data_IF_789627433691
#
_entry.id   IF_789627433691
#
_cell.length_a   1.000
_cell.length_b   1.000
_cell.length_c   1.000
_cell.angle_alpha   90.00
_cell.angle_beta   90.00
_cell.angle_gamma   90.00
#
_symmetry.space_group_name_H-M   'P 1'
#
loop_
_entity.id
_entity.type
_entity.pdbx_description
1 polymer ?
#
# COMPACT_ATOMS: atom_id res chain seq x y z
N UNK A 1 -29.31 -22.49 -42.65
CA UNK A 1 -29.63 -22.31 -40.89
C UNK A 1 -28.43 -22.63 -40.53
N UNK A 2 -27.26 -22.75 -40.66
CA UNK A 2 -25.77 -23.25 -40.05
C UNK A 2 -24.98 -21.94 -39.30
N UNK A 3 -25.97 -20.94 -40.33
CA UNK A 3 -24.60 -18.87 -40.12
C UNK A 3 -24.98 -18.84 -39.22
N UNK A 4 -26.82 -18.75 -38.80
CA UNK A 4 -26.90 -17.78 -38.06
C UNK A 4 -27.40 -18.77 -36.58
N UNK A 5 -26.96 -20.02 -36.23
CA UNK A 5 -26.87 -20.41 -35.64
C UNK A 5 -24.99 -20.12 -34.59
N UNK A 6 -24.06 -20.11 -35.83
CA UNK A 6 -22.82 -19.67 -35.33
C UNK A 6 -22.38 -18.30 -35.17
N UNK A 7 -23.40 -17.48 -35.72
CA UNK A 7 -23.67 -16.18 -35.28
C UNK A 7 -23.81 -15.57 -34.02
N UNK A 8 -24.79 -16.33 -33.78
CA UNK A 8 -25.73 -16.57 -32.07
C UNK A 8 -24.78 -17.40 -31.16
N UNK A 9 -23.51 -18.00 -31.23
CA UNK A 9 -22.35 -18.90 -30.69
C UNK A 9 -21.49 -17.66 -30.58
N UNK A 10 -21.05 -16.86 -31.46
CA UNK A 10 -20.01 -16.49 -31.52
C UNK A 10 -19.69 -15.18 -30.49
N UNK A 11 -21.15 -14.46 -30.98
CA UNK A 11 -21.88 -13.21 -29.76
C UNK A 11 -21.77 -13.88 -28.21
N UNK A 12 -22.68 -15.15 -27.71
CA UNK A 12 -22.56 -15.33 -26.94
C UNK A 12 -21.05 -15.63 -26.11
N UNK A 13 -20.19 -16.03 -26.67
CA UNK A 13 -19.29 -16.05 -26.11
C UNK A 13 -17.93 -14.80 -26.06
N UNK A 14 -18.57 -13.83 -26.96
CA UNK A 14 -17.78 -12.45 -26.55
C UNK A 14 -19.02 -11.81 -25.54
N UNK A 15 -19.99 -12.10 -25.33
CA UNK A 15 -21.08 -11.94 -24.19
C UNK A 15 -19.90 -11.93 -23.11
N UNK A 16 -19.50 -13.50 -22.96
CA UNK A 16 -19.62 -13.94 -21.62
C UNK A 16 -17.77 -13.78 -21.25
N UNK A 17 -16.87 -13.68 -22.23
CA UNK A 17 -15.35 -13.15 -22.82
C UNK A 17 -15.48 -11.71 -21.82
N UNK A 18 -16.90 -10.81 -22.27
CA UNK A 18 -17.04 -9.29 -21.70
C UNK A 18 -17.51 -9.25 -20.42
N UNK A 19 -18.33 -9.95 -20.09
CA UNK A 19 -18.47 -10.35 -18.65
C UNK A 19 -17.87 -11.08 -17.60
N UNK A 20 -16.53 -11.85 -17.94
CA UNK A 20 -15.59 -12.44 -17.56
C UNK A 20 -14.42 -10.64 -17.00
N UNK A 21 -13.99 -10.41 -18.04
CA UNK A 21 -13.41 -9.36 -18.00
C UNK A 21 -13.65 -8.21 -17.16
N UNK A 22 -14.85 -7.85 -17.45
CA UNK A 22 -15.80 -6.96 -16.56
C UNK A 22 -16.18 -7.01 -15.20
N UNK A 23 -16.23 -8.58 -14.73
CA UNK A 23 -16.54 -8.76 -13.07
C UNK A 23 -15.35 -9.24 -12.65
N UNK A 24 -14.03 -9.70 -13.18
CA UNK A 24 -13.04 -10.20 -12.65
C UNK A 24 -13.12 -11.51 -11.92
N UNK A 25 -14.39 -12.25 -11.32
CA UNK A 25 -14.60 -13.25 -10.88
C UNK A 25 -13.00 -13.76 -10.13
N UNK A 26 -12.11 -14.29 -10.72
CA UNK A 26 -10.72 -14.81 -10.15
C UNK A 26 -10.39 -13.63 -9.15
N UNK A 27 -10.26 -12.28 -9.49
CA UNK A 27 -10.16 -11.18 -8.30
C UNK A 27 -10.67 -11.20 -6.94
N UNK A 28 -11.96 -12.19 -7.01
CA UNK A 28 -12.92 -12.37 -5.46
C UNK A 28 -12.08 -13.65 -4.58
N UNK A 29 -11.51 -14.39 -5.30
CA UNK A 29 -10.64 -16.12 -5.00
C UNK A 29 -9.22 -16.11 -5.05
N UNK A 30 -8.71 -15.17 -5.77
CA UNK A 30 -6.94 -15.59 -5.80
C UNK A 30 -6.46 -14.55 -4.45
N UNK A 31 -5.95 -15.35 -3.07
CA UNK A 31 -5.35 -14.62 -2.83
C UNK A 31 -4.21 -14.21 -3.21
N UNK A 32 -3.31 -12.66 -3.06
CA UNK A 32 -2.23 -11.81 -3.47
C UNK A 32 -1.74 -11.87 -2.36
N UNK A 33 -0.36 -12.39 -1.77
CA UNK A 33 0.76 -11.92 -1.07
C UNK A 33 1.73 -10.73 -1.81
N UNK A 34 1.48 -9.68 -0.94
CA UNK A 34 3.01 -8.85 -0.84
C UNK A 34 3.51 -8.97 0.17
N UNK A 35 4.81 -8.42 -0.20
CA UNK A 35 5.66 -8.23 0.79
C UNK A 35 6.92 -7.72 0.97
N UNK A 36 6.51 -6.20 0.53
CA UNK A 36 7.57 -5.32 -0.18
C UNK A 36 8.35 -4.83 1.34
N UNK A 37 9.79 -4.80 1.32
CA UNK A 37 10.92 -4.40 2.23
C UNK A 37 10.51 -2.48 2.83
N UNK A 38 10.82 -2.65 3.87
CA UNK A 38 10.51 -1.27 4.45
C UNK A 38 11.68 -0.36 4.07
N UNK A 39 10.68 0.87 3.52
CA UNK A 39 11.35 1.94 2.29
C UNK A 39 12.49 2.24 2.29
N UNK A 40 13.05 2.62 3.41
CA UNK A 40 14.60 2.50 4.09
C UNK A 40 15.45 1.86 3.75
N UNK A 41 15.26 0.49 4.04
CA UNK A 41 16.14 -0.01 3.18
C UNK A 41 15.90 -0.72 1.94
N UNK A 42 15.42 -0.49 1.17
CA UNK A 42 14.82 -0.79 0.02
C UNK A 42 16.27 0.18 -0.38
N UNK A 43 16.27 1.96 -0.12
CA UNK A 43 17.10 2.69 -0.79
C UNK A 43 18.26 2.48 -0.26
N UNK A 44 18.95 1.41 0.90
CA UNK A 44 20.07 1.27 1.35
C UNK A 44 20.54 0.12 0.30
N UNK A 45 19.92 -0.88 -0.45
CA UNK A 45 19.99 -2.23 -1.26
C UNK A 45 20.07 -1.56 -2.51
N UNK A 46 19.17 -0.51 -3.11
CA UNK A 46 20.03 0.10 -4.24
C UNK A 46 21.46 1.58 -4.41
N UNK A 47 21.01 1.61 -3.44
CA UNK A 47 22.54 2.03 -3.61
C UNK A 47 23.56 1.46 -3.16
N UNK A 48 23.69 0.58 -2.46
CA UNK A 48 24.95 -1.14 -2.84
C UNK A 48 24.54 -1.59 -4.48
N UNK A 49 23.93 -1.83 -5.69
CA UNK A 49 23.79 -2.13 -6.10
C UNK A 49 24.09 -1.37 -7.37
N UNK A 50 24.60 -0.47 -7.43
CA UNK A 50 24.96 0.35 -8.34
C UNK A 50 26.30 1.38 -7.60
N UNK A 51 27.32 0.66 -7.08
CA UNK A 51 28.65 0.64 -6.99
C UNK A 51 29.15 0.23 -8.20
N UNK A 52 30.08 1.09 -9.06
CA UNK A 52 30.66 0.65 -10.20
C UNK A 52 31.63 -0.29 -9.83
N UNK A 53 31.66 -1.64 -10.37
CA UNK A 53 33.13 -2.38 -11.01
C UNK A 53 34.57 -1.46 -11.00
N UNK A 54 35.59 -1.30 -9.85
CA UNK A 54 36.41 -0.89 -10.37
C UNK A 54 36.97 -2.13 -11.31
N UNK A 55 37.23 -1.25 -12.05
CA UNK A 55 38.22 -1.67 -13.18
C UNK A 55 39.70 -1.37 -12.63
N UNK A 56 40.51 -2.69 -12.63
CA UNK A 56 42.18 -2.47 -12.19
C UNK A 56 42.86 -1.44 -12.70
N UNK A 57 43.86 -0.77 -11.54
CA UNK A 57 45.27 -0.42 -12.47
C UNK A 57 45.99 0.58 -11.23
N UNK A 58 46.85 0.30 -10.67
CA UNK A 58 47.99 1.29 -10.42
C UNK A 58 47.95 1.89 -9.32
N UNK A 59 48.87 1.71 -8.16
CA UNK A 59 49.93 1.97 -7.37
C UNK A 59 50.01 3.31 -7.45
N UNK A 60 49.54 4.02 -6.31
CA UNK A 60 50.69 4.60 -5.45
C UNK A 60 49.84 5.21 -3.82
N UNK A 61 50.92 4.75 -2.88
CA UNK A 61 50.83 5.36 -1.41
C UNK A 61 50.33 6.76 -1.61
N UNK A 62 49.63 7.43 -0.30
CA UNK A 62 49.45 8.28 0.12
C UNK A 62 48.42 8.19 1.54
N UNK A 63 49.18 8.24 2.71
CA UNK A 63 48.59 8.06 3.91
C UNK A 63 47.85 9.58 4.05
N UNK A 64 46.07 9.23 4.37
CA UNK A 64 45.42 10.60 4.99
C UNK A 64 44.30 9.37 5.39
N UNK A 65 43.53 9.39 6.90
CA UNK A 65 42.50 8.99 6.95
C UNK A 65 41.54 9.89 6.98
N UNK A 66 40.90 9.68 5.36
CA UNK A 66 39.42 10.60 5.51
C UNK A 66 38.94 9.62 6.41
N UNK A 67 38.45 10.66 7.90
CA UNK A 67 37.39 10.13 8.61
C UNK A 67 36.41 10.10 7.68
N UNK A 68 35.43 9.09 7.13
CA UNK A 68 34.42 8.42 6.51
C UNK A 68 33.19 9.55 7.48
N UNK A 69 32.94 10.53 7.25
CA UNK A 69 31.63 10.96 8.19
C UNK A 69 30.51 10.35 7.44
N UNK A 70 30.48 9.03 8.58
CA UNK A 70 29.44 8.04 8.26
C UNK A 70 28.25 9.07 8.45
N UNK A 71 27.65 9.71 7.26
CA UNK A 71 25.87 10.70 7.55
C UNK A 71 25.39 9.53 8.61
N UNK A 72 24.97 9.99 9.98
CA UNK A 72 24.26 9.52 10.83
C UNK A 72 22.91 9.18 9.77
N UNK A 73 22.65 8.41 8.93
CA UNK A 73 21.08 8.09 8.44
C UNK A 73 20.22 8.51 9.67
N UNK A 74 19.17 9.33 9.54
CA UNK A 74 18.47 9.71 10.40
C UNK A 74 17.37 8.75 11.00
N UNK A 75 17.44 7.61 11.55
CA UNK A 75 16.74 6.24 11.75
C UNK A 75 14.84 6.99 11.17
N UNK A 76 13.92 5.86 10.38
CA UNK A 76 12.58 6.32 10.31
C UNK A 76 12.02 6.56 11.63
N UNK A 77 10.98 7.58 11.66
CA UNK A 77 10.23 7.81 12.87
C UNK A 77 8.67 7.67 13.15
N UNK A 78 8.21 6.94 13.61
CA UNK A 78 7.48 6.44 13.56
C UNK A 78 6.01 7.53 14.25
N UNK A 79 5.41 8.09 13.42
CA UNK A 79 4.68 8.72 13.58
C UNK A 79 3.23 9.06 14.44
N UNK A 80 2.35 7.57 13.64
CA UNK A 80 1.07 6.98 14.52
C UNK A 80 1.14 6.09 14.20
N UNK A 81 0.13 5.23 14.71
CA UNK A 81 -0.24 3.62 14.51
C UNK A 81 -1.33 3.27 15.24
N UNK A 82 -2.20 1.98 14.59
CA UNK A 82 -3.24 1.88 15.11
C UNK A 82 -3.46 -0.06 14.42
N UNK A 83 -4.01 -0.93 14.77
CA UNK A 83 -4.44 -2.25 14.60
C UNK A 83 -5.93 -2.12 13.58
N UNK A 84 -6.24 -2.77 12.59
CA UNK A 84 -7.18 -3.36 12.20
C UNK A 84 -8.10 -3.79 13.07
N UNK A 85 -9.41 -3.50 12.87
CA UNK A 85 -10.78 -4.04 13.39
C UNK A 85 -11.25 -4.63 11.96
N UNK A 86 -12.06 -5.55 11.97
CA UNK A 86 -13.11 -6.17 11.38
C UNK A 86 -14.03 -5.20 11.08
N UNK A 87 -14.47 -5.05 9.77
CA UNK A 87 -16.35 -4.61 9.15
C UNK A 87 -16.71 -5.67 9.09
N UNK A 88 -17.14 -5.11 7.42
CA UNK A 88 -17.52 -6.52 6.48
C UNK A 88 -16.96 -7.73 6.38
N UNK A 89 -15.44 -7.63 6.15
CA UNK A 89 -14.78 -8.40 5.78
C UNK A 89 -13.47 -8.62 7.31
N UNK A 90 -13.19 -10.05 7.72
CA UNK A 90 -12.44 -9.77 8.61
C UNK A 90 -10.76 -9.19 7.87
N UNK A 91 -10.41 -8.09 8.87
CA UNK A 91 -8.84 -7.49 8.87
C UNK A 91 -8.46 -7.70 9.77
N UNK A 92 -7.27 -7.60 9.60
CA UNK A 92 -5.93 -7.44 10.44
C UNK A 92 -4.59 -7.12 10.41
N UNK A 93 -3.98 -6.92 10.63
CA UNK A 93 -2.44 -5.91 10.87
C UNK A 93 -2.53 -4.28 11.75
N UNK A 94 -1.56 -4.37 11.11
CA UNK A 94 -1.10 -2.83 11.72
C UNK A 94 -0.90 -1.88 10.43
N UNK A 95 -1.60 -1.02 10.85
CA UNK A 95 -1.07 0.49 10.07
C UNK A 95 -0.51 1.66 10.94
N UNK A 96 0.90 1.48 10.30
CA UNK A 96 1.67 3.08 10.38
C UNK A 96 2.24 3.77 9.97
N UNK A 97 1.99 5.00 9.93
CA UNK A 97 2.84 6.03 9.34
C UNK A 97 4.12 6.40 10.10
N UNK A 98 5.27 6.65 9.10
CA UNK A 98 6.15 6.65 8.78
C UNK A 98 6.50 8.29 8.58
N UNK A 99 7.79 9.12 8.74
CA UNK A 99 8.54 9.76 8.21
C UNK A 99 9.90 9.37 7.87
N UNK A 100 10.28 8.91 6.64
CA UNK A 100 11.32 8.88 6.23
C UNK A 100 12.44 9.73 6.26
N UNK A 101 14.04 9.88 6.63
CA UNK A 101 14.89 10.30 6.25
C UNK A 101 15.08 11.71 5.35
N UNK A 102 14.28 11.71 4.42
CA UNK A 102 14.17 12.33 3.19
C UNK A 102 13.26 13.45 3.14
N UNK A 103 12.21 13.44 4.72
CA UNK A 103 10.87 13.98 4.89
C UNK A 103 9.86 13.14 4.29
N UNK A 104 9.79 12.21 3.65
CA UNK A 104 8.73 11.75 2.92
C UNK A 104 7.52 10.89 3.79
N UNK A 105 6.41 11.01 4.05
CA UNK A 105 5.73 9.99 4.39
C UNK A 105 4.97 8.84 3.96
N UNK A 106 5.08 7.64 4.98
CA UNK A 106 5.31 6.52 4.47
C UNK A 106 3.84 5.58 5.10
N UNK A 107 2.19 5.27 4.65
CA UNK A 107 1.42 4.74 5.45
C UNK A 107 2.66 2.85 4.84
N UNK A 108 3.00 2.12 6.23
CA UNK A 108 2.68 0.75 6.20
C UNK A 108 1.84 0.30 6.64
N UNK A 109 1.55 -1.08 6.26
CA UNK A 109 0.74 -2.26 6.55
C UNK A 109 1.48 -3.59 7.02
N UNK A 110 1.61 -4.18 8.18
CA UNK A 110 2.48 -5.14 8.50
C UNK A 110 1.40 -6.09 9.15
N UNK A 111 2.00 -7.59 9.24
CA UNK A 111 0.81 -8.22 8.95
C UNK A 111 -0.12 -8.50 9.12
N UNK A 112 -0.57 -7.70 7.07
CA UNK A 112 -1.48 -7.14 6.67
C UNK A 112 -2.67 -8.55 6.54
N UNK A 113 -3.82 -8.88 6.62
CA UNK A 113 -4.45 -9.68 5.73
C UNK A 113 -6.23 -9.38 5.62
N UNK A 114 -6.83 -9.26 4.65
CA UNK A 114 -8.11 -9.10 4.80
C UNK A 114 -8.55 -10.01 3.51
N UNK A 115 -9.80 -9.85 2.73
CA UNK A 115 -10.71 -10.44 1.86
C UNK A 115 -10.46 -10.04 0.21
N UNK A 116 -10.31 -10.77 -0.56
CA UNK A 116 -10.46 -10.39 -1.44
C UNK A 116 -11.43 -9.64 -1.97
N UNK A 117 -11.31 -8.55 -3.30
CA UNK A 117 -12.52 -7.99 -3.82
C UNK A 117 -11.97 -7.03 -4.99
N UNK A 118 -13.01 -6.87 -6.30
CA UNK A 118 -12.37 -6.56 -7.36
C UNK A 118 -11.84 -4.78 -6.95
N UNK A 119 -12.29 -4.04 -6.45
CA UNK A 119 -11.66 -2.64 -6.59
C UNK A 119 -11.65 -2.43 -4.85
N UNK A 120 -10.55 -2.93 -4.36
CA UNK A 120 -10.51 -2.46 -3.00
C UNK A 120 -8.99 -1.44 -2.66
N UNK A 121 -9.52 -0.61 -2.19
CA UNK A 121 -8.09 0.31 -1.83
C UNK A 121 -8.02 0.91 -0.60
N UNK A 122 -6.80 1.37 -0.48
CA UNK A 122 -6.30 2.45 1.37
C UNK A 122 -6.76 3.74 1.05
N UNK A 123 -7.82 3.91 2.34
CA UNK A 123 -8.19 5.01 2.84
C UNK A 123 -7.36 5.59 3.72
N UNK A 124 -6.66 7.00 3.50
CA UNK A 124 -7.06 8.35 5.04
C UNK A 124 -7.86 8.73 5.20
N UNK A 125 -8.44 8.51 6.75
CA UNK A 125 -9.62 9.25 6.88
C UNK A 125 -10.01 10.54 7.92
N UNK A 126 -10.23 11.46 7.52
CA UNK A 126 -10.52 12.70 8.72
C UNK A 126 -11.23 11.64 9.80
N UNK A 127 -11.14 11.12 10.30
CA UNK A 127 -11.89 10.76 11.50
C UNK A 127 -11.25 9.92 12.36
N UNK A 128 -11.67 9.73 13.67
CA UNK A 128 -11.01 8.74 14.47
C UNK A 128 -11.39 7.39 14.45
N UNK A 129 -12.25 7.10 13.53
CA UNK A 129 -12.76 5.45 13.03
C UNK A 129 -13.37 5.82 11.87
N UNK A 130 -13.94 4.80 10.81
CA UNK A 130 -14.39 4.53 10.08
C UNK A 130 -15.59 3.46 10.05
N UNK A 131 -16.51 3.81 10.53
CA UNK A 131 -17.91 2.82 10.73
C UNK A 131 -18.70 2.36 9.77
N UNK A 132 -18.84 3.24 8.56
CA UNK A 132 -20.18 3.38 7.32
C UNK A 132 -19.58 4.00 6.05
N UNK A 133 -20.12 4.27 4.87
CA UNK A 133 -19.63 4.88 4.27
C UNK A 133 -19.99 6.40 3.94
N UNK A 134 -21.01 6.44 4.97
CA UNK A 134 -21.63 8.16 5.14
C UNK A 134 -20.37 8.98 6.09
N UNK A 135 -19.95 7.87 7.15
CA UNK A 135 -19.26 8.41 7.76
C UNK A 135 -17.85 8.56 7.08
N UNK A 136 -17.83 7.77 6.29
CA UNK A 136 -16.33 8.41 5.65
C UNK A 136 -15.95 9.14 4.55
N UNK A 137 -17.34 9.65 3.49
CA UNK A 137 -17.44 10.58 3.27
C UNK A 137 -17.82 11.59 3.48
N UNK A 138 -18.44 11.79 4.54
CA UNK A 138 -18.83 12.98 5.67
C UNK A 138 -17.10 13.85 6.09
N UNK A 139 -16.91 12.66 6.33
CA UNK A 139 -15.06 13.10 7.42
C UNK A 139 -14.33 13.73 6.35
N UNK A 140 -14.52 13.07 5.30
CA UNK A 140 -13.73 13.00 3.67
C UNK A 140 -12.58 12.48 3.84
N UNK A 141 -11.80 11.97 2.92
CA UNK A 141 -10.61 10.94 2.71
C UNK A 141 -9.65 11.20 1.29
N UNK A 142 -8.59 10.47 1.77
CA UNK A 142 -7.35 10.69 0.84
C UNK A 142 -6.88 9.42 0.60
N UNK A 143 -7.46 9.28 -1.09
CA UNK A 143 -7.29 7.89 -2.13
C UNK A 143 -5.65 7.52 -2.28
N UNK A 144 -5.01 6.74 -1.21
CA UNK A 144 -3.90 6.28 -1.04
C UNK A 144 -3.40 5.15 -2.29
N UNK A 145 -4.15 4.73 -2.80
CA UNK A 145 -4.02 3.55 -4.34
C UNK A 145 -4.91 2.44 -3.40
N UNK A 146 -5.03 1.87 -5.10
CA UNK A 146 -5.32 0.21 -5.14
C UNK A 146 -4.54 -0.55 -3.99
N UNK A 147 -5.40 -1.46 -3.36
CA UNK A 147 -4.09 -2.69 -2.27
C UNK A 147 -3.41 -3.63 -3.36
N UNK A 148 -2.59 -3.70 -2.90
CA UNK A 148 -1.73 -3.87 -3.61
C UNK A 148 -1.32 -5.86 -3.80
N UNK A 149 -2.10 -6.18 -2.02
CA UNK A 149 -2.31 -7.62 -1.87
C UNK A 149 -3.29 -7.59 -0.87
N UNK A 150 -3.96 -8.55 -1.25
CA UNK A 150 -4.68 -8.85 0.53
C UNK A 150 -4.47 -9.62 1.65
N UNK A 151 -2.90 -10.08 1.40
CA UNK A 151 -2.03 -10.70 2.44
C UNK A 151 -0.43 -9.71 2.35
N UNK A 152 -0.30 -9.49 3.84
CA UNK A 152 1.38 -9.24 3.91
C UNK A 152 1.81 -7.78 3.80
N UNK A 153 2.83 -7.23 4.06
CA UNK A 153 3.48 -6.36 4.20
C UNK A 153 3.55 -4.95 2.97
N UNK A 154 3.06 -4.04 3.07
CA UNK A 154 2.77 -3.26 2.05
C UNK A 154 2.61 -1.87 2.52
N UNK A 155 3.36 -0.71 1.37
CA UNK A 155 4.24 0.41 1.59
C UNK A 155 2.88 1.67 0.77
N UNK A 156 2.88 2.43 1.45
CA UNK A 156 2.19 3.49 0.09
C UNK A 156 2.37 5.02 0.63
N UNK A 157 2.61 6.03 -0.31
CA UNK A 157 3.13 6.84 -0.10
C UNK A 157 2.18 8.18 0.59
N UNK A 158 2.33 8.78 1.38
CA UNK A 158 1.17 9.87 2.20
C UNK A 158 1.41 10.87 1.84
N UNK A 159 0.63 11.94 0.92
CA UNK A 159 1.01 13.30 0.80
C UNK A 159 1.68 14.02 1.84
N UNK A 160 2.60 15.34 1.29
CA UNK A 160 3.51 15.48 2.19
C UNK A 160 2.94 16.89 3.14
N UNK A 161 1.69 17.39 2.22
CA UNK A 161 1.02 18.43 2.53
C UNK A 161 -0.34 18.15 3.55
N UNK A 162 -0.76 16.83 3.71
CA UNK A 162 -1.57 16.00 4.62
C UNK A 162 -1.49 16.46 6.12
N UNK A 163 -2.59 16.93 6.45
CA UNK A 163 -2.71 17.30 7.95
C UNK A 163 -2.86 15.68 8.97
N UNK A 164 -1.66 14.87 8.95
CA UNK A 164 -2.21 13.96 9.79
C UNK A 164 -3.25 13.89 11.37
N UNK A 165 -3.03 15.10 11.87
CA UNK A 165 -3.43 15.71 12.98
C UNK A 165 -5.67 15.03 12.81
N UNK A 166 -6.00 15.16 11.53
CA UNK A 166 -7.24 15.65 11.49
C UNK A 166 -7.53 14.14 10.67
N UNK A 167 -6.18 13.50 10.14
CA UNK A 167 -6.70 12.07 9.28
C UNK A 167 -6.20 10.95 10.61
N UNK A 168 -7.38 10.61 11.15
CA UNK A 168 -7.03 9.39 12.14
C UNK A 168 -7.42 8.01 12.28
N UNK A 169 -7.56 8.00 10.83
CA UNK A 169 -8.29 6.29 10.34
C UNK A 169 -7.83 5.64 9.39
N UNK A 170 -7.06 4.89 9.21
CA UNK A 170 -7.12 4.15 7.44
C UNK A 170 -8.33 2.90 7.64
N UNK A 171 -8.69 3.01 6.10
CA UNK A 171 -9.94 2.30 6.16
C UNK A 171 -9.56 1.03 4.82
N UNK A 172 -10.24 0.22 4.79
CA UNK A 172 -9.66 -0.99 3.31
C UNK A 172 -10.75 -0.91 3.24
N UNK A 173 -11.11 -0.06 1.65
CA UNK A 173 -12.44 -0.06 0.99
C UNK A 173 -12.39 -0.58 -0.44
N UNK A 174 -13.23 -1.41 -0.48
CA UNK A 174 -14.06 -1.82 -1.84
C UNK A 174 -15.32 -0.64 -2.62
N UNK A 175 -14.35 0.21 -3.33
CA UNK A 175 -14.89 0.98 -4.38
C UNK A 175 -15.95 1.08 -4.96
N UNK A 176 -16.01 -0.72 -5.16
CA UNK A 176 -16.96 -0.17 -6.29
C UNK A 176 -18.03 -1.26 -5.73
N UNK A 177 -18.41 -1.96 -4.33
CA UNK A 177 -19.21 -1.91 -3.83
C UNK A 177 -19.64 -0.94 -2.51
N UNK A 178 -18.96 0.26 -2.62
CA UNK A 178 -19.31 1.00 -1.20
C UNK A 178 -19.21 0.31 0.04
N UNK A 179 -18.23 -0.48 0.12
CA UNK A 179 -18.18 -1.39 1.79
C UNK A 179 -16.60 -1.31 2.52
N UNK A 180 -16.48 -1.00 3.57
CA UNK A 180 -15.54 -1.21 4.40
C UNK A 180 -14.97 -2.35 4.68
N UNK A 181 -13.94 -2.58 4.64
CA UNK A 181 -13.63 -4.07 4.68
C UNK A 181 -13.12 -4.29 6.19
N UNK A 182 -12.36 -3.09 6.71
CA UNK A 182 -11.93 -3.15 7.97
C UNK A 182 -11.40 -1.60 8.16
N UNK A 183 -11.00 -1.00 9.61
CA UNK A 183 -10.69 0.13 10.10
C UNK A 183 -9.13 0.12 10.81
N UNK A 184 -8.32 1.00 10.97
CA UNK A 184 -7.64 1.42 12.19
C UNK A 184 -7.57 2.52 12.40
N UNK A 185 -8.58 2.61 13.61
CA UNK A 185 -7.89 3.90 14.46
C UNK A 185 -6.32 4.25 14.56
N UNK A 186 -5.63 4.99 14.15
CA UNK A 186 -4.27 5.85 14.51
C UNK A 186 -4.00 6.40 15.59
N UNK A 187 -3.30 6.03 16.68
CA UNK A 187 -2.81 6.89 17.44
C UNK A 187 -1.35 7.44 17.69
N UNK A 188 -1.27 8.55 18.14
CA UNK A 188 0.28 9.12 18.05
C UNK A 188 0.72 8.71 18.85
N UNK A 189 2.25 8.51 18.69
CA UNK A 189 2.80 7.92 19.35
C UNK A 189 3.96 9.06 20.21
N UNK A 190 3.49 9.19 21.35
CA UNK A 190 4.28 10.23 22.18
C UNK A 190 5.82 10.06 22.25
N UNK A 191 6.25 10.87 21.57
CA UNK A 191 7.71 11.37 21.19
C UNK A 191 8.95 11.19 22.59
#
# INVERSE_FOLDING_TARGET
MTTRKSLLVSAAVVAVVALWYLFRPDALVISKTVNEPFPAEAHAMSAMAESPTMAKSGTAMRDTPAMAQSAMAEEPVKLTSGRFHKHAHDTKGVAAIYRLEDGRRVLRLTEFATSNGPDVRVYLVAADDVQDEASAKQAGFVDLGALKGNIGDQNYDVPADLDLSSYRAVSIWCRRFSVNFGAAPLAEIPS
#
